data_IF_822937992289
#
_entry.id   IF_822937992289
#
_cell.length_a   1.000
_cell.length_b   1.000
_cell.length_c   1.000
_cell.angle_alpha   90.00
_cell.angle_beta   90.00
_cell.angle_gamma   90.00
#
_symmetry.space_group_name_H-M   'P 1'
#
loop_
_entity.id
_entity.type
_entity.pdbx_description
1 polymer ?
#
# COMPACT_ATOMS: atom_id res chain seq x y z
N UNK A 1 5.17 7.49 -7.98
CA UNK A 1 5.44 7.51 -6.30
C UNK A 1 6.47 6.75 -6.37
N UNK A 2 7.07 6.55 -4.83
CA UNK A 2 8.19 5.75 -4.55
C UNK A 2 7.47 5.07 -3.65
N UNK A 3 8.68 4.00 -3.71
CA UNK A 3 8.45 2.46 -3.12
C UNK A 3 7.81 2.97 -1.26
N UNK A 4 8.86 3.64 -0.85
CA UNK A 4 8.74 4.01 1.01
C UNK A 4 7.24 4.62 0.58
N UNK A 5 6.76 5.09 0.01
CA UNK A 5 5.62 5.61 -0.35
C UNK A 5 4.63 5.21 0.07
N UNK A 6 4.50 4.04 -1.06
CA UNK A 6 3.38 3.40 -1.28
C UNK A 6 3.41 2.23 -0.04
N UNK A 7 4.71 1.72 0.50
CA UNK A 7 4.69 0.97 1.81
C UNK A 7 3.65 1.65 3.10
N UNK A 8 3.99 2.90 3.07
CA UNK A 8 3.18 3.39 4.36
C UNK A 8 1.85 4.19 3.67
N UNK A 9 1.60 4.35 2.32
CA UNK A 9 0.27 3.88 2.33
C UNK A 9 -0.41 3.10 2.59
N UNK A 10 0.12 1.88 2.06
CA UNK A 10 -0.83 0.58 2.72
C UNK A 10 -0.62 -0.32 3.92
N UNK A 11 0.53 0.24 4.68
CA UNK A 11 0.64 0.34 6.00
C UNK A 11 -0.42 1.10 6.93
N UNK A 12 -0.72 2.18 6.03
CA UNK A 12 -2.15 3.37 6.59
C UNK A 12 -3.18 2.18 6.52
N UNK A 13 -3.57 1.84 5.49
CA UNK A 13 -4.70 1.07 4.58
C UNK A 13 -5.36 0.41 5.91
N UNK A 14 -3.88 -1.16 5.95
CA UNK A 14 -4.31 -1.88 7.03
C UNK A 14 -4.58 -1.68 8.03
N UNK A 15 -3.86 -0.61 9.06
CA UNK A 15 -4.39 0.00 10.45
C UNK A 15 -5.76 0.42 10.50
N UNK A 16 -6.46 1.02 9.27
CA UNK A 16 -7.40 1.34 9.25
C UNK A 16 -8.85 0.18 9.20
N UNK A 17 -8.43 -0.83 8.09
CA UNK A 17 -8.71 -2.64 8.35
C UNK A 17 -9.61 -2.86 10.13
N UNK A 18 -7.81 -2.66 10.24
CA UNK A 18 -7.84 -3.54 11.82
C UNK A 18 -8.73 -2.53 12.75
N UNK A 19 -9.32 -1.03 12.31
CA UNK A 19 -9.29 -0.20 13.48
C UNK A 19 -9.00 0.90 14.17
N UNK A 20 -7.73 0.16 13.72
CA UNK A 20 -6.65 1.73 14.56
C UNK A 20 -7.11 2.76 13.70
N UNK A 21 -7.79 3.16 13.06
CA UNK A 21 -7.64 4.83 12.21
C UNK A 21 -8.63 4.45 11.91
N UNK A 22 -9.07 6.03 12.58
CA UNK A 22 -11.10 6.40 11.97
C UNK A 22 -10.92 6.82 10.81
N UNK A 23 -10.72 7.34 9.94
CA UNK A 23 -10.69 7.62 8.80
C UNK A 23 -9.78 7.32 7.66
N UNK A 24 -10.58 7.00 6.92
CA UNK A 24 -9.09 6.74 4.79
C UNK A 24 -8.86 7.72 4.08
N UNK A 25 -7.76 7.99 4.31
CA UNK A 25 -7.32 9.54 3.98
C UNK A 25 -6.58 8.93 2.57
N UNK A 26 -6.74 7.50 2.06
CA UNK A 26 -6.25 7.42 1.09
C UNK A 26 -7.19 7.12 -0.44
N UNK A 27 -7.26 7.65 -1.45
CA UNK A 27 -8.45 7.13 -2.54
C UNK A 27 -8.16 5.62 -3.05
N UNK A 28 -9.33 5.10 -3.32
CA UNK A 28 -8.77 3.89 -3.98
C UNK A 28 -8.15 3.45 -4.94
N UNK A 29 -7.83 4.82 -6.11
CA UNK A 29 -7.07 4.66 -7.27
C UNK A 29 -5.15 4.88 -6.19
N UNK A 30 -5.22 5.67 -5.28
CA UNK A 30 -4.07 5.78 -4.33
C UNK A 30 -3.79 4.17 -3.82
N UNK A 31 -4.38 3.56 -3.55
CA UNK A 31 -4.31 2.40 -2.88
C UNK A 31 -3.34 1.37 -3.88
N UNK A 32 -4.51 1.40 -5.32
CA UNK A 32 -4.16 0.63 -6.51
C UNK A 32 -3.07 0.83 -6.91
N UNK A 33 -2.40 2.28 -7.11
CA UNK A 33 -0.71 2.70 -7.19
C UNK A 33 0.35 2.01 -6.39
N UNK A 34 -0.34 2.42 -5.00
CA UNK A 34 0.59 1.17 -3.90
C UNK A 34 0.94 0.45 -4.08
N UNK A 35 -0.21 -0.59 -4.23
CA UNK A 35 -0.21 -1.81 -4.73
C UNK A 35 0.65 -2.51 -6.03
N UNK A 36 0.11 -1.39 -6.81
CA UNK A 36 1.16 -2.07 -8.09
C UNK A 36 2.62 -2.00 -7.92
N UNK A 37 2.85 -0.93 -7.25
CA UNK A 37 4.21 -0.58 -7.33
C UNK A 37 4.87 -2.00 -5.82
N UNK A 38 4.40 -1.84 -5.00
CA UNK A 38 4.90 -3.14 -4.23
C UNK A 38 4.77 -4.38 -4.87
N UNK A 39 4.16 -4.59 -5.21
CA UNK A 39 3.80 -6.42 -5.86
C UNK A 39 4.73 -6.47 -6.79
N UNK A 40 5.22 -5.25 -7.97
CA UNK A 40 6.10 -5.20 -8.97
C UNK A 40 7.51 -5.34 -8.39
N UNK A 41 7.64 -4.76 -7.11
CA UNK A 41 9.13 -5.10 -6.43
C UNK A 41 8.84 -6.36 -5.86
N UNK A 42 8.20 -7.08 -5.34
CA UNK A 42 8.02 -7.67 -4.81
C UNK A 42 8.55 -9.43 -6.02
N UNK A 43 8.06 -9.12 -7.14
CA UNK A 43 8.59 -9.49 -8.06
C UNK A 43 9.50 -9.70 -8.91
N UNK A 44 10.07 -8.63 -8.34
CA UNK A 44 11.79 -8.82 -8.93
C UNK A 44 12.56 -9.67 -8.15
N UNK A 45 11.90 -10.31 -6.86
CA UNK A 45 12.72 -10.94 -6.03
C UNK A 45 12.43 -12.35 -6.41
N UNK A 46 11.88 -12.64 -7.51
CA UNK A 46 11.83 -14.38 -7.58
C UNK A 46 11.20 -14.71 -7.20
N UNK A 47 10.00 -14.00 -6.55
CA UNK A 47 9.26 -15.02 -5.51
C UNK A 47 8.58 -16.29 -6.42
N UNK A 48 8.85 -17.38 -5.65
CA UNK A 48 8.02 -18.72 -6.29
C UNK A 48 6.51 -19.29 -5.74
#
# INVERSE_FOLDING_TARGET
>A
MELQTAIEILEYHQEWRLGKREDMIHSPKKLTEALDIVLSEVKKLKFK
#
